data_IF_308087991669
#
_entry.id   IF_308087991669
#
_cell.length_a   1.000
_cell.length_b   1.000
_cell.length_c   1.000
_cell.angle_alpha   90.00
_cell.angle_beta   90.00
_cell.angle_gamma   90.00
#
_symmetry.space_group_name_H-M   'P 1'
#
loop_
_entity.id
_entity.type
_entity.pdbx_description
1 polymer ?
#
# COMPACT_ATOMS: atom_id res chain seq x y z
N UNK A 1 19.76 -44.59 -30.66
CA UNK A 1 19.11 -43.09 -30.64
C UNK A 1 19.92 -42.39 -30.37
N UNK A 2 19.92 -40.91 -31.04
CA UNK A 2 21.22 -39.76 -31.19
C UNK A 2 20.02 -39.00 -30.39
N UNK A 3 19.57 -38.50 -30.21
CA UNK A 3 18.20 -37.27 -29.81
C UNK A 3 16.85 -38.13 -29.51
N UNK A 4 16.19 -37.52 -28.25
CA UNK A 4 14.78 -38.07 -28.72
C UNK A 4 13.64 -36.81 -27.17
N UNK A 5 12.21 -36.63 -27.67
CA UNK A 5 11.54 -36.03 -26.46
C UNK A 5 10.71 -36.71 -25.71
N UNK A 6 10.86 -35.69 -24.67
CA UNK A 6 9.62 -36.30 -23.35
C UNK A 6 9.21 -35.41 -23.16
N UNK A 7 7.63 -35.12 -23.34
CA UNK A 7 6.71 -34.31 -22.58
C UNK A 7 6.39 -34.82 -21.29
N UNK A 8 6.44 -33.60 -20.48
CA UNK A 8 6.51 -33.61 -18.95
C UNK A 8 5.12 -32.51 -19.02
N UNK A 9 3.26 -33.05 -18.63
CA UNK A 9 2.51 -32.31 -18.20
C UNK A 9 2.57 -32.01 -16.75
N UNK A 10 2.35 -30.65 -16.45
CA UNK A 10 2.01 -30.63 -14.59
C UNK A 10 1.20 -31.05 -14.03
N UNK A 11 -0.23 -31.82 -14.72
CA UNK A 11 -1.35 -32.25 -14.25
C UNK A 11 -1.33 -33.81 -14.01
N UNK A 12 0.14 -34.42 -13.81
CA UNK A 12 0.48 -36.33 -13.19
C UNK A 12 -0.66 -36.61 -12.41
N UNK A 13 -0.52 -37.82 -11.94
CA UNK A 13 -1.51 -37.76 -10.37
C UNK A 13 -0.44 -37.91 -9.34
N UNK A 14 0.22 -37.32 -9.22
CA UNK A 14 1.10 -37.13 -8.25
C UNK A 14 1.03 -36.67 -7.11
N UNK A 15 1.12 -36.83 -6.19
CA UNK A 15 0.25 -35.84 -4.62
C UNK A 15 1.30 -34.44 -4.79
N UNK A 16 0.60 -33.37 -4.76
CA UNK A 16 1.06 -32.32 -4.11
C UNK A 16 1.52 -31.55 -5.50
N UNK A 17 1.44 -32.15 -6.83
CA UNK A 17 1.67 -31.18 -7.88
C UNK A 17 0.94 -29.90 -8.24
N UNK A 18 1.41 -29.21 -8.92
CA UNK A 18 0.77 -27.44 -9.29
C UNK A 18 1.11 -27.34 -9.96
N UNK A 19 0.72 -26.50 -10.97
CA UNK A 19 1.10 -25.62 -12.28
C UNK A 19 3.00 -25.39 -12.58
N UNK A 20 2.51 -24.86 -11.43
CA UNK A 20 4.81 -24.14 -11.27
C UNK A 20 5.63 -24.87 -10.62
N UNK A 21 5.16 -26.35 -10.07
CA UNK A 21 5.61 -26.89 -9.27
C UNK A 21 5.60 -28.21 -9.08
N UNK A 22 5.87 -29.14 -10.25
CA UNK A 22 5.56 -30.73 -10.68
C UNK A 22 6.74 -31.70 -10.75
N UNK A 23 6.23 -32.75 -10.19
CA UNK A 23 6.80 -34.08 -10.76
C UNK A 23 6.43 -35.05 -11.61
N UNK A 24 7.03 -35.82 -12.77
CA UNK A 24 6.42 -36.50 -13.70
C UNK A 24 7.33 -37.75 -13.62
N UNK A 25 6.62 -39.06 -13.05
CA UNK A 25 7.51 -40.23 -13.02
C UNK A 25 7.50 -40.98 -14.54
N UNK A 26 8.80 -40.87 -14.84
CA UNK A 26 8.23 -41.59 -16.69
C UNK A 26 8.06 -43.27 -16.34
N UNK A 27 7.59 -43.73 -16.85
CA UNK A 27 6.98 -45.05 -17.59
C UNK A 27 8.15 -45.84 -17.40
N UNK A 28 9.15 -45.97 -17.49
CA UNK A 28 10.81 -46.15 -17.87
C UNK A 28 11.79 -45.74 -17.46
N UNK A 29 12.10 -45.84 -16.44
CA UNK A 29 13.43 -45.57 -16.14
C UNK A 29 14.82 -45.78 -16.89
N UNK A 30 15.23 -43.99 -17.72
CA UNK A 30 16.12 -43.75 -18.63
C UNK A 30 17.74 -44.09 -17.84
N UNK A 31 18.19 -44.79 -18.82
CA UNK A 31 19.70 -44.76 -18.51
C UNK A 31 21.06 -44.03 -19.79
N UNK A 32 21.64 -43.75 -19.55
CA UNK A 32 22.50 -42.59 -20.23
C UNK A 32 23.72 -42.94 -19.77
N UNK A 33 24.52 -44.17 -20.73
CA UNK A 33 25.97 -44.79 -21.00
C UNK A 33 26.93 -43.96 -21.54
N UNK A 34 26.68 -42.41 -21.73
CA UNK A 34 27.43 -41.03 -22.19
C UNK A 34 26.79 -40.43 -22.06
N UNK A 35 27.93 -39.37 -22.49
CA UNK A 35 27.75 -37.44 -22.03
C UNK A 35 26.02 -37.57 -22.68
N UNK A 36 25.00 -36.43 -22.24
CA UNK A 36 23.94 -36.46 -22.46
C UNK A 36 23.69 -34.99 -22.38
N UNK A 37 22.74 -34.03 -23.24
CA UNK A 37 22.74 -32.93 -22.88
C UNK A 37 21.01 -32.82 -23.03
N UNK A 38 20.21 -31.69 -21.91
CA UNK A 38 18.71 -31.37 -22.30
C UNK A 38 18.88 -30.13 -22.71
N UNK A 39 17.82 -30.01 -23.02
CA UNK A 39 17.37 -28.57 -23.28
C UNK A 39 15.44 -28.32 -23.53
N UNK A 40 15.25 -27.32 -23.25
CA UNK A 40 13.28 -26.69 -23.21
C UNK A 40 12.89 -26.52 -24.72
N UNK A 41 12.68 -27.25 -25.57
CA UNK A 41 12.18 -27.35 -26.67
C UNK A 41 10.64 -26.97 -27.21
N UNK A 42 9.97 -26.98 -26.43
CA UNK A 42 8.63 -26.44 -26.12
C UNK A 42 8.13 -25.95 -24.90
N UNK A 43 7.06 -25.18 -24.44
CA UNK A 43 6.59 -24.91 -23.27
C UNK A 43 4.96 -24.68 -23.78
N UNK A 44 4.03 -24.84 -23.03
CA UNK A 44 2.45 -24.67 -22.79
C UNK A 44 2.21 -24.70 -21.70
N UNK A 45 1.80 -22.93 -21.71
CA UNK A 45 1.27 -22.29 -20.03
C UNK A 45 -0.20 -21.50 -20.08
N UNK A 46 -0.42 -21.69 -19.29
CA UNK A 46 -1.75 -21.00 -19.00
C UNK A 46 -1.52 -19.56 -18.45
N UNK A 47 -1.87 -18.62 -19.29
CA UNK A 47 -1.84 -17.06 -18.66
C UNK A 47 -3.20 -16.74 -17.63
N UNK A 48 -2.66 -17.44 -16.63
CA UNK A 48 -3.85 -17.47 -15.59
C UNK A 48 -3.38 -16.72 -13.93
N UNK A 49 -3.21 -15.62 -14.11
CA UNK A 49 -2.48 -14.78 -13.17
C UNK A 49 -2.82 -13.52 -13.11
N UNK A 50 -3.32 -12.39 -12.16
CA UNK A 50 -3.55 -11.03 -12.42
C UNK A 50 -2.02 -10.40 -12.27
N UNK A 51 -2.19 -9.35 -13.17
CA UNK A 51 -1.13 -8.36 -13.77
C UNK A 51 -0.75 -7.20 -12.21
N UNK A 52 -1.89 -7.30 -11.05
CA UNK A 52 -1.65 -6.66 -10.35
C UNK A 52 -1.96 -7.41 -8.54
N UNK A 53 -1.18 -7.86 -7.83
CA UNK A 53 -1.93 -8.69 -7.05
C UNK A 53 -1.46 -9.93 -7.19
N UNK A 54 -0.22 -9.92 -8.27
CA UNK A 54 0.34 -11.83 -8.38
C UNK A 54 1.21 -12.55 -6.71
N UNK A 55 1.84 -11.60 -6.36
CA UNK A 55 2.63 -11.95 -5.31
C UNK A 55 2.42 -11.81 -4.36
N UNK A 56 1.79 -10.50 -3.99
CA UNK A 56 1.44 -10.06 -2.28
C UNK A 56 -0.16 -9.15 -2.47
N UNK A 57 -1.05 -9.16 -1.29
CA UNK A 57 -1.77 -7.83 -1.46
C UNK A 57 -1.28 -7.11 -1.65
N UNK A 58 -2.02 -6.13 -2.22
CA UNK A 58 -2.00 -4.65 -2.72
C UNK A 58 -2.66 -3.21 -2.24
N UNK A 59 -1.73 -2.63 -0.89
CA UNK A 59 -2.77 -1.38 -0.71
C UNK A 59 -1.85 -0.10 -0.85
N UNK A 60 -2.71 0.94 -0.25
CA UNK A 60 -3.01 2.32 -0.22
C UNK A 60 -2.97 2.62 0.84
N UNK A 61 -1.94 2.82 2.18
CA UNK A 61 -2.27 3.06 3.21
C UNK A 61 -1.66 5.00 3.17
N UNK A 62 -2.88 5.62 3.51
CA UNK A 62 -2.90 7.14 3.99
C UNK A 62 -2.53 7.08 5.65
N UNK A 63 -1.67 7.98 5.96
CA UNK A 63 -1.49 9.07 7.02
C UNK A 63 -2.09 10.48 7.20
N UNK A 64 -3.17 10.37 8.06
CA UNK A 64 -3.65 11.51 8.15
C UNK A 64 -2.53 12.59 9.35
N UNK A 65 -2.97 14.21 8.84
CA UNK A 65 -2.65 14.94 10.01
C UNK A 65 -3.01 14.58 10.97
N UNK A 66 -4.20 14.03 11.26
CA UNK A 66 -5.07 13.97 12.55
C UNK A 66 -3.92 12.92 13.42
N UNK A 67 -3.16 12.40 12.88
CA UNK A 67 -2.26 11.03 13.50
C UNK A 67 -2.66 9.73 12.84
N UNK A 68 -4.06 9.53 12.73
CA UNK A 68 -5.21 8.51 12.27
C UNK A 68 -3.80 7.70 11.03
N UNK A 69 -4.51 6.50 10.99
CA UNK A 69 -3.54 5.52 9.72
C UNK A 69 -5.03 4.68 8.89
N UNK A 70 -5.03 5.38 7.37
CA UNK A 70 -6.24 4.00 7.19
C UNK A 70 -5.32 3.32 6.07
N UNK A 71 -5.83 1.90 5.85
CA UNK A 71 -4.84 0.75 4.93
C UNK A 71 -6.39 1.32 3.85
N UNK A 72 -5.73 1.10 2.85
CA UNK A 72 -7.24 0.93 1.90
C UNK A 72 -6.56 -0.71 0.84
N UNK A 73 -7.38 -1.56 1.26
CA UNK A 73 -7.11 -2.47 -0.12
C UNK A 73 -7.23 -2.58 -1.68
N UNK A 74 -6.54 -3.04 -2.24
CA UNK A 74 -6.64 -2.89 -3.83
C UNK A 74 -6.83 -4.01 -4.29
N UNK A 75 -7.82 -4.64 -4.77
CA UNK A 75 -8.04 -6.19 -5.13
C UNK A 75 -6.98 -6.60 -6.56
N UNK A 76 -6.47 -7.69 -6.11
CA UNK A 76 -5.80 -8.33 -7.24
C UNK A 76 -6.95 -8.10 -8.73
N UNK A 77 -5.96 -7.97 -9.79
CA UNK A 77 -6.60 -7.52 -10.89
C UNK A 77 -6.16 -7.75 -12.54
N UNK A 78 -6.65 -7.87 -13.54
CA UNK A 78 -5.88 -7.73 -14.64
C UNK A 78 -6.08 -6.40 -15.10
N UNK A 79 -4.95 -5.99 -15.45
CA UNK A 79 -4.47 -4.41 -15.70
C UNK A 79 -4.91 -4.28 -17.52
N UNK A 80 -5.96 -4.23 -18.03
CA UNK A 80 -6.00 -3.97 -19.77
C UNK A 80 -5.25 -2.67 -20.13
N UNK A 81 -5.85 -1.66 -19.22
CA UNK A 81 -5.08 -0.37 -19.05
C UNK A 81 -5.16 0.33 -18.18
N UNK A 82 -4.39 1.56 -18.43
CA UNK A 82 -3.85 2.51 -16.88
C UNK A 82 -5.44 3.18 -16.54
N UNK A 83 -6.47 3.67 -17.38
CA UNK A 83 -7.64 4.04 -16.84
C UNK A 83 -8.32 3.13 -16.06
N UNK A 84 -8.31 2.08 -16.09
CA UNK A 84 -9.26 0.58 -15.69
C UNK A 84 -8.11 0.38 -14.24
N UNK A 85 -6.95 0.34 -14.23
CA UNK A 85 -6.57 0.93 -13.18
C UNK A 85 -6.57 1.92 -12.06
N UNK A 86 -6.74 3.36 -12.65
CA UNK A 86 -7.34 4.39 -12.08
C UNK A 86 -7.99 4.56 -11.22
N UNK A 87 -9.52 3.78 -12.35
CA UNK A 87 -10.79 3.95 -11.53
C UNK A 87 -10.87 2.77 -10.70
N UNK A 88 -10.30 1.51 -10.42
CA UNK A 88 -9.86 0.67 -9.28
C UNK A 88 -9.20 1.71 -8.28
N UNK A 89 -8.39 2.06 -8.13
CA UNK A 89 -7.85 3.32 -7.43
C UNK A 89 -8.89 4.05 -6.46
N UNK A 90 -9.78 4.79 -7.61
CA UNK A 90 -10.66 5.39 -7.03
C UNK A 90 -11.61 4.52 -5.94
N UNK A 91 -12.36 3.68 -6.58
CA UNK A 91 -13.40 2.36 -6.15
C UNK A 91 -12.73 2.24 -4.16
N UNK A 92 -11.54 2.02 -4.11
CA UNK A 92 -10.27 1.60 -3.30
C UNK A 92 -10.82 2.43 -2.13
N UNK A 93 -10.24 4.17 -2.62
CA UNK A 93 -10.01 5.04 -1.83
C UNK A 93 -11.58 5.41 -1.40
N UNK A 94 -12.34 5.49 -2.34
CA UNK A 94 -14.21 5.91 -2.10
C UNK A 94 -14.58 4.76 -0.67
N UNK A 95 -14.10 3.80 -0.68
CA UNK A 95 -14.48 3.17 0.83
C UNK A 95 -14.41 4.06 1.95
N UNK A 96 -13.59 4.90 2.09
CA UNK A 96 -13.00 5.37 3.25
C UNK A 96 -13.13 4.78 4.57
N UNK A 97 -13.31 5.81 5.98
CA UNK A 97 -13.47 5.02 6.93
C UNK A 97 -14.71 5.51 7.76
N UNK A 98 -15.58 4.47 7.89
CA UNK A 98 -16.64 4.91 9.14
C UNK A 98 -16.39 4.89 10.48
N UNK A 99 -15.40 4.42 11.09
CA UNK A 99 -14.63 4.55 12.94
C UNK A 99 -14.04 5.77 12.50
N UNK A 100 -13.27 6.23 11.45
CA UNK A 100 -12.71 7.47 11.77
C UNK A 100 -13.74 8.85 11.56
N UNK A 101 -14.45 8.46 10.47
CA UNK A 101 -15.56 9.46 10.62
C UNK A 101 -16.49 9.19 12.09
N UNK A 102 -17.12 8.55 12.46
CA UNK A 102 -17.61 8.34 14.11
C UNK A 102 -16.93 8.60 15.02
N UNK A 103 -15.54 8.47 15.06
CA UNK A 103 -14.42 8.84 16.39
C UNK A 103 -14.39 10.74 16.07
N UNK A 104 -14.65 11.28 14.95
CA UNK A 104 -13.92 12.57 14.71
C UNK A 104 -15.92 13.41 14.66
N UNK A 105 -16.98 12.89 14.76
CA UNK A 105 -17.93 12.86 15.72
C UNK A 105 -18.60 13.01 16.29
N UNK A 106 -17.76 11.90 17.32
CA UNK A 106 -18.22 11.94 18.87
C UNK A 106 -17.03 13.13 19.53
N UNK A 107 -16.11 13.37 18.75
CA UNK A 107 -15.36 14.44 19.68
C UNK A 107 -15.94 15.75 18.90
N UNK A 108 -16.47 16.10 17.90
CA UNK A 108 -17.30 17.16 17.49
C UNK A 108 -18.13 17.76 18.49
N UNK A 109 -18.88 16.35 18.55
CA UNK A 109 -20.43 16.60 19.67
C UNK A 109 -19.36 17.01 21.12
N UNK A 110 -19.08 16.29 22.07
CA UNK A 110 -18.48 16.65 22.94
C UNK A 110 -17.92 17.98 22.95
N UNK A 111 -17.03 18.09 22.46
CA UNK A 111 -16.11 19.23 22.11
C UNK A 111 -17.06 21.05 22.16
N UNK A 112 -18.61 20.71 20.95
CA UNK A 112 -19.07 21.94 21.07
C UNK A 112 -20.02 21.70 22.30
N UNK A 113 -20.35 20.87 22.67
CA UNK A 113 -21.10 20.58 24.27
C UNK A 113 -20.15 21.33 25.66
N UNK A 114 -19.09 20.96 25.31
CA UNK A 114 -18.07 21.60 26.48
C UNK A 114 -18.23 23.07 26.49
N UNK A 115 -17.77 23.69 25.16
CA UNK A 115 -17.89 24.96 24.70
C UNK A 115 -19.16 25.66 25.11
N UNK A 116 -19.99 25.17 24.70
CA UNK A 116 -21.34 25.91 25.45
C UNK A 116 -21.45 25.78 26.72
N UNK A 117 -20.92 25.12 27.98
CA UNK A 117 -21.12 24.78 29.16
C UNK A 117 -19.76 25.78 29.40
N UNK A 118 -18.89 26.19 29.17
CA UNK A 118 -17.81 26.80 29.55
C UNK A 118 -18.02 28.38 29.25
N UNK A 119 -18.99 28.57 28.03
CA UNK A 119 -20.02 29.64 27.81
C UNK A 119 -20.48 30.22 28.78
N UNK A 120 -21.12 29.35 29.54
CA UNK A 120 -22.30 29.66 30.49
C UNK A 120 -21.52 30.11 31.66
N UNK A 121 -20.55 29.34 32.01
CA UNK A 121 -19.73 29.18 32.98
C UNK A 121 -18.82 30.45 32.83
N UNK A 122 -18.21 30.95 32.13
CA UNK A 122 -18.21 32.38 31.47
C UNK A 122 -18.29 33.77 31.70
N UNK A 123 -20.37 33.70 31.06
CA UNK A 123 -21.03 34.62 31.50
C UNK A 123 -21.60 34.42 32.96
N UNK A 124 -21.14 33.48 33.83
CA UNK A 124 -21.86 33.50 35.13
C UNK A 124 -20.42 33.84 36.19
N UNK A 125 -19.89 33.60 35.83
CA UNK A 125 -17.84 34.35 36.41
C UNK A 125 -17.98 35.75 35.97
N UNK A 126 -17.98 36.14 35.14
CA UNK A 126 -18.09 37.63 34.69
C UNK A 126 -19.48 38.02 35.28
N UNK A 127 -20.84 38.03 35.55
CA UNK A 127 -21.29 38.39 36.04
C UNK A 127 -21.21 38.89 37.69
N UNK A 128 -20.85 37.52 38.42
CA UNK A 128 -20.53 37.97 39.39
C UNK A 128 -18.96 38.97 39.71
N UNK A 129 -18.00 38.86 39.12
CA UNK A 129 -16.93 39.68 38.90
C UNK A 129 -17.38 41.08 38.93
N UNK A 130 -18.34 41.66 38.55
CA UNK A 130 -18.86 42.57 38.04
C UNK A 130 -20.01 42.87 39.47
N UNK A 131 -20.62 42.47 39.20
CA UNK A 131 -21.43 42.30 41.10
C UNK A 131 -20.33 42.72 41.89
N UNK A 132 -19.07 42.07 42.27
CA UNK A 132 -18.04 42.77 43.12
C UNK A 132 -17.47 43.62 42.95
N UNK A 133 -17.14 44.28 41.95
CA UNK A 133 -16.66 45.78 41.43
C UNK A 133 -17.31 46.45 41.38
N UNK A 134 -19.03 46.49 41.56
CA UNK A 134 -19.59 47.17 41.76
C UNK A 134 -20.19 47.40 43.71
N UNK A 135 -19.88 46.43 44.09
CA UNK A 135 -19.82 46.65 45.46
C UNK A 135 -19.26 46.79 46.76
N UNK A 136 -18.23 47.58 45.94
CA UNK A 136 -16.66 48.00 46.23
C UNK A 136 -17.06 49.40 45.80
N UNK A 137 -17.24 50.01 45.28
CA UNK A 137 -18.01 51.42 44.87
C UNK A 137 -18.93 52.01 45.73
N UNK A 138 -19.82 51.15 46.49
CA UNK A 138 -20.49 51.97 47.51
C UNK A 138 -19.93 52.66 48.56
N UNK A 139 -19.98 54.26 48.71
CA UNK A 139 -19.51 54.68 49.66
C UNK A 139 -19.80 54.65 51.00
N UNK A 140 -19.08 53.95 52.42
CA UNK A 140 -18.69 54.18 53.61
C UNK A 140 -19.39 55.16 53.87
N UNK A 141 -20.72 55.44 54.61
CA UNK A 141 -21.06 56.86 55.14
C UNK A 141 -20.54 56.75 56.57
N UNK A 142 -19.68 57.47 56.86
CA UNK A 142 -19.50 57.73 58.10
C UNK A 142 -18.97 59.05 58.58
N UNK A 143 -19.32 59.55 59.18
CA UNK A 143 -19.20 61.25 59.91
C UNK A 143 -17.51 61.27 60.39
N UNK A 144 -17.57 62.35 60.49
CA UNK A 144 -16.44 63.04 61.18
C UNK A 144 -14.78 62.91 60.63
N UNK A 145 -14.09 64.15 60.44
CA UNK A 145 -13.04 64.58 60.87
C UNK A 145 -11.70 64.44 60.50
N UNK A 146 -10.83 64.53 59.17
CA UNK A 146 -9.67 65.73 59.19
C UNK A 146 -8.38 64.74 60.14
N UNK A 147 -7.74 63.93 58.68
CA UNK A 147 -6.02 64.85 58.77
C UNK A 147 -4.68 63.98 57.51
N UNK A 148 -4.49 65.04 56.30
CA UNK A 148 -3.40 64.81 55.79
C UNK A 148 -2.69 64.04 55.96
N UNK A 149 -2.23 62.88 54.69
CA UNK A 149 -1.00 62.37 54.21
C UNK A 149 -1.31 62.40 52.91
N UNK A 150 0.28 62.92 51.88
CA UNK A 150 0.04 62.89 50.57
C UNK A 150 0.48 61.52 50.30
N UNK A 151 0.03 61.45 49.04
CA UNK A 151 -0.11 60.24 48.09
C UNK A 151 1.41 60.07 47.51
N UNK A 152 1.39 58.88 47.41
CA UNK A 152 2.03 57.94 45.87
C UNK A 152 2.44 55.71 46.46
N UNK A 153 1.46 55.43 45.99
CA UNK A 153 1.28 53.96 45.46
C UNK A 153 0.35 54.41 44.44
N UNK A 154 0.88 54.00 43.16
CA UNK A 154 0.26 53.78 41.94
C UNK A 154 -0.24 52.17 42.09
N UNK A 155 -1.10 51.85 42.97
CA UNK A 155 -1.60 50.39 42.77
C UNK A 155 -2.36 50.19 41.53
N UNK A 156 -1.51 50.22 40.28
CA UNK A 156 -2.48 49.68 39.26
C UNK A 156 -4.10 48.74 39.37
N UNK A 157 -4.88 49.16 39.13
CA UNK A 157 -6.26 48.69 39.34
C UNK A 157 -6.36 47.69 38.69
N UNK A 158 -6.37 46.26 38.85
CA UNK A 158 -6.55 44.65 37.89
C UNK A 158 -7.62 45.05 37.12
N UNK A 159 -7.24 45.48 35.56
CA UNK A 159 -8.37 45.69 34.58
C UNK A 159 -9.58 44.44 34.53
N UNK A 160 -10.88 44.97 34.83
CA UNK A 160 -11.76 43.72 34.63
C UNK A 160 -11.55 43.15 33.50
N UNK A 161 -11.21 41.35 33.58
CA UNK A 161 -11.14 40.96 32.55
C UNK A 161 -12.31 40.45 31.65
N UNK A 162 -12.67 40.59 30.66
CA UNK A 162 -13.81 40.46 29.64
C UNK A 162 -14.28 39.21 29.58
N UNK A 163 -15.74 39.02 29.51
CA UNK A 163 -16.34 37.90 29.03
C UNK A 163 -15.39 36.94 28.08
N UNK A 164 -14.89 37.11 27.20
CA UNK A 164 -14.24 36.62 26.27
C UNK A 164 -13.10 36.14 26.63
N UNK A 165 -12.04 36.93 26.78
CA UNK A 165 -10.90 36.76 27.81
C UNK A 165 -11.03 35.46 29.22
N UNK A 166 -12.17 35.51 29.98
CA UNK A 166 -12.34 34.76 30.78
C UNK A 166 -12.73 33.29 29.98
N UNK A 167 -13.42 33.24 29.07
CA UNK A 167 -13.96 31.91 28.11
C UNK A 167 -12.74 31.53 27.29
N UNK A 168 -11.63 32.62 26.98
CA UNK A 168 -10.41 31.94 26.91
C UNK A 168 -9.55 30.78 27.38
N UNK A 169 -9.26 31.70 29.30
CA UNK A 169 -8.62 31.07 30.08
C UNK A 169 -9.43 29.68 30.38
N UNK A 170 -10.67 29.35 30.55
CA UNK A 170 -11.57 28.26 30.69
C UNK A 170 -11.25 27.29 29.76
N UNK A 171 -11.11 27.50 28.07
CA UNK A 171 -10.80 26.38 26.87
C UNK A 171 -9.50 26.08 27.12
N UNK A 172 -8.65 27.04 27.35
CA UNK A 172 -7.29 26.44 27.20
C UNK A 172 -7.39 25.26 28.63
N UNK A 173 -7.70 25.70 29.84
CA UNK A 173 -7.45 25.15 30.89
C UNK A 173 -8.36 23.78 30.78
N UNK A 174 -9.60 23.70 29.98
CA UNK A 174 -10.01 22.18 30.09
C UNK A 174 -9.10 21.51 28.50
N UNK A 175 -8.49 21.91 27.56
CA UNK A 175 -7.92 21.54 26.59
C UNK A 175 -6.64 20.96 26.89
N UNK A 176 -5.96 21.67 28.10
CA UNK A 176 -5.02 20.85 28.95
C UNK A 176 -5.55 19.63 29.53
N UNK A 177 -6.78 19.37 30.02
CA UNK A 177 -6.93 18.18 30.91
C UNK A 177 -7.49 16.89 29.41
N UNK A 178 -7.43 17.23 28.55
CA UNK A 178 -7.83 16.96 27.34
C UNK A 178 -6.79 15.35 26.78
N UNK A 179 -7.05 14.09 26.29
CA UNK A 179 -6.13 13.34 25.54
C UNK A 179 -5.39 13.68 24.39
N UNK A 180 -4.08 13.07 24.23
CA UNK A 180 -3.59 13.62 23.22
C UNK A 180 -3.87 13.35 21.98
N UNK A 181 -4.94 12.46 21.81
CA UNK A 181 -5.41 12.01 20.38
C UNK A 181 -6.72 12.97 19.95
N UNK A 182 -7.13 13.73 21.31
CA UNK A 182 -8.31 14.39 21.33
C UNK A 182 -8.02 15.51 21.23
N UNK A 183 -6.89 16.40 21.64
CA UNK A 183 -5.71 17.40 21.50
C UNK A 183 -5.36 17.63 19.75
N UNK A 184 -5.05 16.49 19.47
CA UNK A 184 -4.33 16.17 18.01
C UNK A 184 -5.99 16.41 16.85
N UNK A 185 -6.95 16.20 17.33
CA UNK A 185 -8.04 16.23 16.61
C UNK A 185 -8.49 17.48 16.48
N UNK A 186 -8.61 17.81 17.87
CA UNK A 186 -8.71 19.57 17.88
C UNK A 186 -7.68 20.72 17.58
N UNK A 187 -6.44 20.25 17.28
CA UNK A 187 -5.83 21.17 16.57
C UNK A 187 -6.12 20.84 15.10
N UNK A 188 -5.94 19.68 14.60
CA UNK A 188 -6.22 20.24 12.86
C UNK A 188 -7.46 20.09 12.58
N UNK A 189 -8.56 20.40 13.06
CA UNK A 189 -9.96 20.73 13.03
C UNK A 189 -9.65 22.17 13.12
N UNK A 190 -9.46 22.69 14.23
CA UNK A 190 -9.13 24.19 13.94
C UNK A 190 -8.99 25.34 13.11
N UNK A 191 -7.51 24.21 12.36
CA UNK A 191 -7.73 25.10 10.92
C UNK A 191 -8.62 24.77 9.77
N UNK A 192 -9.05 24.14 9.42
CA UNK A 192 -9.68 23.60 8.39
C UNK A 192 -11.46 22.91 8.56
N UNK A 193 -11.64 23.04 10.21
CA UNK A 193 -12.96 22.31 10.89
C UNK A 193 -13.69 20.89 10.31
N UNK A 194 -14.75 20.49 11.08
CA UNK A 194 -14.43 19.09 11.39
C UNK A 194 -15.45 18.67 10.11
N UNK A 195 -16.62 18.92 9.59
CA UNK A 195 -17.16 18.55 8.54
C UNK A 195 -16.21 18.29 7.12
N UNK A 196 -15.29 19.13 6.63
CA UNK A 196 -14.50 18.97 5.49
C UNK A 196 -13.62 17.21 6.08
N UNK A 197 -13.28 17.12 7.34
CA UNK A 197 -12.56 16.21 7.79
C UNK A 197 -13.08 15.12 7.89
N UNK A 198 -14.60 15.23 8.18
CA UNK A 198 -15.53 14.03 7.92
C UNK A 198 -15.78 13.53 6.30
N UNK A 199 -16.18 14.71 5.31
CA UNK A 199 -16.05 14.20 3.98
C UNK A 199 -14.54 13.72 3.51
N UNK A 200 -13.90 13.81 3.66
CA UNK A 200 -12.55 13.53 3.47
C UNK A 200 -12.54 12.10 4.05
N UNK A 201 -12.83 11.47 5.24
CA UNK A 201 -12.95 10.54 5.80
C UNK A 201 -13.85 9.45 5.07
N UNK A 202 -15.11 9.94 4.93
CA UNK A 202 -15.72 9.10 4.21
C UNK A 202 -15.54 9.17 2.68
N UNK A 203 -14.67 9.88 2.18
CA UNK A 203 -13.83 9.72 0.52
C UNK A 203 -13.09 10.24 0.11
N UNK A 204 -11.91 9.34 0.81
CA UNK A 204 -10.31 9.68 0.70
C UNK A 204 -10.06 10.33 -0.22
N UNK A 205 -10.25 9.95 -1.78
CA UNK A 205 -10.21 10.25 -3.04
C UNK A 205 -10.55 11.96 -3.27
N UNK A 206 -10.64 12.45 -2.67
CA UNK A 206 -10.99 14.22 -1.94
C UNK A 206 -9.66 14.92 -1.79
N UNK A 207 -9.21 14.10 -0.79
CA UNK A 207 -7.89 14.51 -0.41
C UNK A 207 -6.54 14.10 -0.79
N UNK A 208 -6.78 12.86 -1.46
CA UNK A 208 -5.56 11.90 -2.59
C UNK A 208 -5.99 11.09 -3.52
N UNK A 209 -5.92 11.30 -4.91
CA UNK A 209 -6.29 10.55 -5.60
C UNK A 209 -5.26 10.54 -6.84
N UNK A 210 -5.29 9.69 -7.51
CA UNK A 210 -4.53 9.32 -8.29
C UNK A 210 -5.30 9.56 -9.91
N UNK A 211 -4.67 9.94 -10.98
CA UNK A 211 -5.29 10.58 -12.12
C UNK A 211 -4.08 9.85 -13.57
N UNK A 212 -4.20 9.29 -14.39
CA UNK A 212 -3.75 8.98 -15.74
C UNK A 212 -3.77 10.27 -16.62
N UNK A 213 -2.49 10.58 -17.06
CA UNK A 213 -2.57 11.53 -18.40
C UNK A 213 -2.28 11.08 -19.42
N UNK A 214 -2.99 10.75 -20.38
CA UNK A 214 -3.02 9.81 -21.62
C UNK A 214 -2.08 10.38 -22.34
N UNK A 215 -2.04 11.68 -22.26
CA UNK A 215 -0.87 12.12 -23.29
C UNK A 215 0.46 12.02 -22.96
N UNK A 216 1.24 12.16 -21.75
CA UNK A 216 1.93 11.72 -21.00
C UNK A 216 2.79 10.65 -21.13
N UNK A 217 1.18 9.48 -20.96
CA UNK A 217 1.45 7.83 -20.51
C UNK A 217 2.06 7.81 -18.79
N UNK A 218 1.42 8.72 -18.36
CA UNK A 218 2.05 8.98 -16.89
C UNK A 218 1.21 8.98 -15.72
N UNK A 219 0.83 8.63 -14.87
CA UNK A 219 0.17 8.69 -13.25
C UNK A 219 0.59 9.95 -12.78
N UNK A 220 -0.30 10.48 -12.06
CA UNK A 220 -0.21 11.68 -11.27
C UNK A 220 -0.97 11.24 -9.66
N UNK A 221 -0.18 11.71 -8.71
CA UNK A 221 -0.79 11.51 -7.35
C UNK A 221 -0.94 13.03 -6.61
N UNK A 222 -2.33 13.15 -6.70
CA UNK A 222 -2.59 14.58 -6.13
C UNK A 222 -2.48 14.13 -4.48
N UNK A 223 -2.31 15.31 -3.62
CA UNK A 223 -2.21 14.90 -1.96
C UNK A 223 -2.51 16.03 -1.48
N UNK A 224 -3.86 16.47 -0.82
CA UNK A 224 -3.61 17.38 0.06
C UNK A 224 -3.58 17.66 1.11
N UNK A 225 -2.05 18.55 1.33
CA UNK A 225 -1.57 18.73 2.48
C UNK A 225 -2.52 19.49 3.82
N UNK A 226 -3.29 19.73 3.64
CA UNK A 226 -4.38 20.42 4.93
C UNK A 226 -4.58 18.72 5.59
N UNK A 227 -5.56 17.70 4.53
CA UNK A 227 -5.49 16.28 5.45
C UNK A 227 -4.65 15.45 5.85
N UNK A 228 -3.40 15.25 4.39
CA UNK A 228 -2.83 13.77 4.31
C UNK A 228 -1.26 14.57 4.65
N UNK A 229 -0.45 13.82 5.43
CA UNK A 229 0.60 14.16 5.48
C UNK A 229 1.72 13.11 5.12
N UNK A 230 1.03 11.26 4.26
CA UNK A 230 2.19 10.96 3.47
C UNK A 230 0.91 9.53 3.36
N UNK A 231 1.28 9.12 1.75
CA UNK A 231 0.72 7.99 1.23
C UNK A 231 2.02 6.79 1.10
N UNK A 232 1.70 5.74 1.51
CA UNK A 232 2.71 4.50 1.56
C UNK A 232 1.62 3.51 0.55
N UNK A 233 2.47 3.49 -0.49
CA UNK A 233 2.18 2.26 -1.28
C UNK A 233 2.76 0.66 -1.53
N UNK A 234 2.34 -0.52 -1.55
CA UNK A 234 3.15 -1.42 -1.65
C UNK A 234 4.09 -1.71 -2.69
N UNK A 235 4.97 -1.94 -3.47
CA UNK A 235 6.04 -1.87 -3.56
C UNK A 235 5.73 -2.22 -5.46
N UNK A 236 4.84 -3.33 -5.71
CA UNK A 236 4.32 -3.90 -6.76
C UNK A 236 3.45 -2.53 -7.47
N UNK A 237 2.48 -1.96 -6.54
CA UNK A 237 1.70 -1.11 -7.06
C UNK A 237 2.55 0.52 -7.34
N UNK A 238 3.36 1.00 -6.39
CA UNK A 238 3.97 1.94 -6.66
C UNK A 238 4.88 1.42 -8.66
N UNK A 239 5.85 0.55 -8.63
CA UNK A 239 6.26 0.13 -9.75
C UNK A 239 4.97 0.04 -10.81
N UNK A 240 4.34 -0.68 -10.97
CA UNK A 240 2.92 -0.49 -11.76
C UNK A 240 2.53 0.89 -12.22
N UNK A 241 2.33 1.79 -11.31
CA UNK A 241 1.85 3.44 -11.33
C UNK A 241 3.54 4.19 -12.03
N UNK A 242 4.28 3.64 -12.26
CA UNK A 242 5.91 4.31 -12.30
C UNK A 242 6.23 5.07 -11.54
N UNK A 243 6.36 5.12 -10.32
CA UNK A 243 6.73 5.68 -9.10
C UNK A 243 8.20 4.62 -8.67
N UNK A 244 9.27 5.65 -8.03
CA UNK A 244 10.19 4.89 -7.83
C UNK A 244 10.37 4.54 -6.01
N UNK A 245 9.49 5.33 -5.87
CA UNK A 245 9.30 5.57 -4.14
C UNK A 245 7.93 5.11 -3.75
N UNK A 246 7.61 4.14 -2.54
CA UNK A 246 6.61 3.78 -1.85
C UNK A 246 6.33 4.71 -1.14
N UNK A 247 6.81 5.67 -0.70
CA UNK A 247 6.23 6.54 0.62
C UNK A 247 6.31 7.94 -0.23
N UNK A 248 5.20 8.41 -0.52
CA UNK A 248 5.03 9.68 -1.14
C UNK A 248 4.23 11.07 -0.11
N UNK A 249 4.80 12.06 -0.01
CA UNK A 249 4.16 13.40 0.71
C UNK A 249 4.07 13.80 0.35
N UNK A 250 4.40 14.51 -0.87
CA UNK A 250 3.81 15.52 -1.58
C UNK A 250 2.98 15.14 -3.24
N UNK A 251 2.24 16.35 -3.97
CA UNK A 251 1.62 16.02 -5.16
C UNK A 251 2.64 15.52 -6.37
N UNK A 252 2.69 14.56 -6.78
CA UNK A 252 4.04 14.23 -7.64
C UNK A 252 3.42 13.67 -9.25
N UNK A 253 4.12 13.46 -9.78
CA UNK A 253 4.21 12.72 -11.23
C UNK A 253 4.99 11.51 -11.03
N UNK A 254 4.67 10.59 -12.14
CA UNK A 254 5.29 9.24 -12.01
C UNK A 254 6.41 9.18 -12.67
N UNK A 255 7.81 8.96 -12.50
CA UNK A 255 8.72 9.01 -13.43
C UNK A 255 8.88 8.45 -14.70
N UNK A 256 8.15 6.68 -14.53
CA UNK A 256 8.19 5.96 -15.65
C UNK A 256 7.00 5.94 -15.95
N UNK A 257 6.64 5.29 -17.33
CA UNK A 257 5.86 4.79 -18.05
C UNK A 257 4.63 3.60 -17.06
N UNK A 258 3.43 3.49 -16.54
CA UNK A 258 2.56 2.50 -16.06
C UNK A 258 3.13 1.54 -16.80
N UNK A 259 3.89 -0.06 -15.84
CA UNK A 259 3.81 -1.41 -16.45
C UNK A 259 2.27 -1.92 -16.05
N UNK A 260 1.65 -2.40 -16.95
CA UNK A 260 0.24 -2.97 -16.86
C UNK A 260 0.94 -5.06 -17.06
N UNK A 261 1.87 -5.03 -17.36
CA UNK A 261 2.08 -6.08 -16.89
C UNK A 261 2.42 -6.80 -15.11
N UNK A 262 2.38 -5.99 -14.35
CA UNK A 262 3.21 -6.28 -13.00
C UNK A 262 3.86 -6.46 -12.68
N UNK A 263 4.99 -5.61 -13.73
CA UNK A 263 6.73 -6.24 -13.52
C UNK A 263 7.23 -7.88 -13.55
N UNK A 264 5.86 -8.54 -14.24
CA UNK A 264 6.70 -10.12 -14.38
C UNK A 264 6.25 -10.12 -15.81
N UNK A 265 7.29 -10.57 -16.69
CA UNK A 265 7.55 -10.32 -17.82
C UNK A 265 8.00 -11.60 -18.55
N UNK A 266 8.98 -11.96 -17.81
CA UNK A 266 9.55 -13.76 -17.84
C UNK A 266 9.28 -14.54 -16.58
N UNK A 267 9.43 -16.03 -17.49
CA UNK A 267 9.37 -17.26 -16.16
C UNK A 267 11.02 -17.54 -16.25
N UNK A 268 11.21 -18.34 -14.99
CA UNK A 268 12.57 -18.93 -14.81
C UNK A 268 12.47 -20.19 -14.76
N UNK A 269 12.44 -21.16 -15.55
CA UNK A 269 12.29 -22.87 -15.58
C UNK A 269 13.38 -23.45 -15.00
N UNK A 270 13.22 -23.75 -13.90
CA UNK A 270 14.10 -24.56 -12.80
C UNK A 270 13.83 -26.05 -13.22
N UNK A 271 14.98 -26.99 -13.52
CA UNK A 271 15.00 -28.41 -13.43
C UNK A 271 16.00 -28.74 -12.22
N UNK A 272 15.48 -28.86 -10.81
CA UNK A 272 16.59 -29.06 -9.67
C UNK A 272 16.62 -30.57 -10.26
N UNK A 273 18.30 -30.52 -9.76
CA UNK A 273 18.81 -32.49 -10.17
C UNK A 273 19.03 -33.07 -11.27
N UNK A 274 18.55 -32.33 -12.35
CA UNK A 274 18.70 -33.02 -13.77
C UNK A 274 20.04 -31.87 -14.33
N UNK A 275 20.28 -30.72 -14.23
CA UNK A 275 21.33 -30.08 -14.82
C UNK A 275 22.39 -29.26 -13.95
N UNK A 276 23.35 -29.13 -14.43
CA UNK A 276 24.21 -28.57 -13.54
C UNK A 276 23.39 -27.03 -13.28
N UNK A 277 23.92 -26.13 -11.76
CA UNK A 277 23.25 -25.34 -11.70
C UNK A 277 24.26 -24.06 -12.44
N UNK A 278 23.76 -22.60 -12.66
CA UNK A 278 24.32 -22.36 -13.47
C UNK A 278 24.33 -20.88 -13.21
N UNK A 279 25.50 -19.98 -13.47
CA UNK A 279 25.08 -18.53 -12.78
C UNK A 279 24.43 -17.33 -13.36
N UNK A 280 23.19 -17.02 -12.42
CA UNK A 280 21.94 -16.06 -12.95
C UNK A 280 22.14 -14.91 -12.17
N UNK A 281 22.89 -13.65 -12.54
CA UNK A 281 22.88 -12.40 -11.76
C UNK A 281 24.16 -12.84 -10.74
N UNK A 282 23.54 -12.79 -9.36
CA UNK A 282 24.30 -13.41 -7.88
C UNK A 282 24.28 -14.37 -7.55
N UNK A 283 23.63 -15.34 -7.83
CA UNK A 283 23.10 -16.32 -7.66
C UNK A 283 23.21 -17.64 -9.11
N UNK A 284 23.54 -18.34 -8.14
CA UNK A 284 23.18 -20.22 -9.05
C UNK A 284 22.36 -21.00 -8.86
N UNK A 285 21.62 -21.06 -9.73
CA UNK A 285 20.32 -22.04 -10.10
C UNK A 285 20.56 -22.73 -11.23
N UNK A 286 19.41 -23.98 -11.17
CA UNK A 286 19.52 -25.60 -12.54
C UNK A 286 18.08 -24.63 -13.04
N UNK A 287 18.66 -23.86 -13.95
CA UNK A 287 17.78 -23.34 -14.59
C UNK A 287 17.55 -23.41 -16.35
N UNK A 288 16.57 -24.38 -16.83
CA UNK A 288 16.69 -24.95 -18.22
C UNK A 288 16.62 -23.70 -19.29
N UNK A 289 15.82 -22.59 -18.71
CA UNK A 289 15.88 -21.67 -20.12
C UNK A 289 14.47 -20.30 -19.11
N UNK A 290 15.07 -19.36 -19.47
CA UNK A 290 14.08 -17.67 -19.03
C UNK A 290 13.20 -17.99 -20.59
N UNK A 291 12.04 -17.96 -20.11
CA UNK A 291 10.63 -17.93 -21.02
C UNK A 291 10.01 -16.56 -20.75
N UNK A 292 10.19 -16.15 -21.71
CA UNK A 292 9.13 -14.47 -21.75
C UNK A 292 7.78 -14.50 -22.39
N UNK A 293 7.16 -14.09 -21.09
CA UNK A 293 5.66 -14.31 -21.40
C UNK A 293 4.94 -13.31 -22.27
N UNK A 294 3.89 -14.02 -23.23
CA UNK A 294 3.57 -13.43 -24.21
C UNK A 294 2.09 -13.81 -24.02
N UNK A 295 0.90 -13.28 -25.18
CA UNK A 295 -0.46 -13.68 -24.93
C UNK A 295 -1.08 -12.67 -23.99
N UNK A 296 -2.07 -12.69 -24.30
CA UNK A 296 -3.65 -12.43 -23.04
C UNK A 296 -3.36 -12.92 -21.90
N UNK A 297 -3.95 -12.31 -20.80
CA UNK A 297 -4.65 -13.05 -19.69
C UNK A 297 -5.89 -14.22 -20.49
N UNK A 298 -5.93 -15.38 -19.66
CA UNK A 298 -6.77 -16.29 -19.84
C UNK A 298 -6.12 -16.73 -21.35
N UNK A 299 -5.05 -16.73 -22.30
CA UNK A 299 -5.18 -17.83 -22.99
C UNK A 299 -4.03 -18.33 -22.63
N UNK A 300 -4.16 -20.11 -23.52
CA UNK A 300 -3.22 -20.61 -23.42
C UNK A 300 -1.79 -20.21 -24.32
N UNK A 301 -1.02 -20.49 -23.87
CA UNK A 301 0.31 -20.01 -24.52
C UNK A 301 1.29 -20.90 -25.01
N UNK A 302 1.90 -21.45 -26.62
CA UNK A 302 2.66 -22.36 -26.60
C UNK A 302 4.01 -21.53 -27.67
N UNK A 303 4.88 -21.91 -26.71
CA UNK A 303 5.99 -21.08 -26.74
C UNK A 303 6.97 -22.21 -27.33
N UNK A 304 7.08 -21.83 -29.13
CA UNK A 304 8.44 -23.04 -29.23
C UNK A 304 9.52 -22.38 -29.35
N UNK A 305 10.66 -22.96 -28.93
CA UNK A 305 12.24 -22.53 -29.02
C UNK A 305 13.22 -22.84 -30.19
N UNK A 306 13.34 -22.41 -31.45
CA UNK A 306 13.91 -22.45 -32.66
C UNK A 306 15.41 -22.41 -32.09
N UNK A 307 15.81 -22.14 -31.21
CA UNK A 307 17.49 -22.62 -30.99
C UNK A 307 17.43 -23.12 -29.41
N UNK A 308 17.70 -24.39 -29.25
CA UNK A 308 17.28 -25.11 -27.79
C UNK A 308 18.73 -25.53 -27.18
N UNK A 309 18.39 -24.73 -25.83
CA UNK A 309 19.60 -23.99 -24.71
C UNK A 309 19.73 -25.57 -24.33
N UNK A 310 20.79 -26.11 -24.18
CA UNK A 310 21.02 -27.54 -24.38
C UNK A 310 22.41 -27.54 -22.82
N UNK A 311 21.92 -28.15 -21.53
CA UNK A 311 22.44 -28.33 -20.37
C UNK A 311 22.94 -29.45 -20.02
N UNK A 312 24.16 -29.79 -19.52
CA UNK A 312 24.88 -31.30 -19.65
C UNK A 312 23.86 -31.83 -18.50
N UNK A 313 23.60 -32.72 -19.00
CA UNK A 313 23.10 -33.70 -17.97
C UNK A 313 23.83 -34.58 -16.19
N UNK A 314 23.14 -33.91 -15.09
CA UNK A 314 24.01 -34.77 -14.28
C UNK A 314 23.88 -36.00 -13.87
N UNK A 315 22.93 -36.45 -14.16
CA UNK A 315 22.31 -38.11 -13.37
C UNK A 315 22.30 -39.24 -14.74
N UNK A 316 23.14 -40.34 -14.33
CA UNK A 316 23.26 -41.15 -15.45
C UNK A 316 21.74 -41.99 -15.77
N UNK A 317 20.40 -41.96 -15.05
CA UNK A 317 19.50 -42.77 -14.37
C UNK A 317 18.04 -41.85 -14.57
N UNK A 318 17.37 -41.63 -14.51
CA UNK A 318 16.38 -40.93 -14.58
C UNK A 318 14.76 -41.66 -14.50
N UNK A 319 14.47 -41.95 -13.24
CA UNK A 319 13.20 -42.37 -13.40
C UNK A 319 11.67 -40.97 -13.03
N UNK A 320 12.29 -39.94 -12.14
CA UNK A 320 11.39 -38.88 -12.29
C UNK A 320 12.15 -37.55 -12.51
N UNK A 321 11.62 -36.44 -13.04
CA UNK A 321 11.82 -35.71 -13.32
C UNK A 321 10.92 -34.70 -12.77
N UNK A 322 11.82 -33.26 -11.79
CA UNK A 322 10.83 -32.47 -11.11
C UNK A 322 11.24 -31.02 -11.74
N UNK A 323 10.18 -30.16 -12.01
CA UNK A 323 10.27 -28.99 -12.50
C UNK A 323 9.79 -27.88 -11.67
N UNK A 324 10.10 -26.75 -11.27
CA UNK A 324 9.32 -25.50 -10.73
C UNK A 324 9.53 -24.47 -11.73
N UNK A 325 8.33 -23.59 -12.28
CA UNK A 325 8.51 -22.49 -12.77
C UNK A 325 8.53 -21.25 -11.60
N UNK A 326 9.35 -20.68 -11.71
CA UNK A 326 9.71 -19.38 -11.01
C UNK A 326 9.27 -18.04 -11.54
N UNK A 327 9.00 -16.53 -10.96
CA UNK A 327 9.40 -15.38 -11.63
C UNK A 327 10.55 -14.85 -11.47
N UNK A 328 11.07 -13.75 -11.68
CA UNK A 328 12.31 -13.04 -11.76
C UNK A 328 12.81 -12.85 -10.34
N UNK A 329 12.44 -12.73 -9.32
CA UNK A 329 12.27 -12.52 -7.71
C UNK A 329 12.49 -14.00 -7.64
N UNK A 330 12.56 -15.16 -8.26
CA UNK A 330 12.51 -16.73 -7.80
C UNK A 330 11.25 -17.04 -6.63
N UNK A 331 10.17 -16.11 -6.64
CA UNK A 331 9.36 -16.89 -6.10
C UNK A 331 8.69 -17.64 -6.92
N UNK A 332 7.48 -18.99 -6.66
CA UNK A 332 6.74 -19.56 -7.82
C UNK A 332 6.09 -18.59 -8.17
N UNK A 333 5.66 -18.97 -9.71
CA UNK A 333 4.70 -18.22 -10.23
C UNK A 333 3.40 -18.79 -9.82
N UNK A 334 2.07 -17.98 -9.68
CA UNK A 334 0.79 -18.14 -8.73
C UNK A 334 -0.18 -18.24 -9.92
N UNK A 335 0.14 -19.48 -10.80
CA UNK A 335 -0.83 -19.75 -11.80
C UNK A 335 -2.47 -20.00 -11.07
N UNK A 336 -3.35 -19.34 -11.09
CA UNK A 336 -4.48 -19.98 -10.82
C UNK A 336 -5.27 -20.80 -10.97
N UNK A 337 -5.04 -21.36 -12.19
CA UNK A 337 -5.95 -22.46 -13.35
C UNK A 337 -4.94 -22.81 -14.49
N UNK A 338 -5.74 -23.67 -14.54
CA UNK A 338 -4.73 -24.80 -16.19
C UNK A 338 -3.77 -25.41 -16.00
N UNK A 339 -3.08 -26.12 -16.86
CA UNK A 339 -1.95 -26.97 -17.07
C UNK A 339 -1.01 -26.51 -17.52
N UNK A 340 0.49 -26.68 -16.89
CA UNK A 340 2.11 -26.46 -18.00
C UNK A 340 2.09 -27.78 -18.15
N UNK A 341 2.70 -27.55 -19.67
CA UNK A 341 3.38 -28.73 -20.68
C UNK A 341 4.72 -27.96 -20.99
N UNK A 342 5.74 -29.25 -21.13
CA UNK A 342 7.28 -28.81 -21.22
C UNK A 342 7.35 -29.50 -22.40
N UNK A 343 8.28 -29.86 -23.71
CA UNK A 343 8.81 -30.54 -23.94
C UNK A 343 10.51 -30.77 -23.93
N UNK A 344 10.90 -31.65 -23.40
CA UNK A 344 12.62 -31.61 -22.92
C UNK A 344 13.28 -32.16 -24.45
N UNK A 345 14.03 -31.75 -25.04
CA UNK A 345 14.75 -32.39 -25.80
C UNK A 345 16.15 -32.95 -24.99
N UNK A 346 16.36 -34.52 -25.07
CA UNK A 346 17.61 -35.45 -24.53
C UNK A 346 18.40 -35.62 -26.08
N UNK A 347 19.57 -35.00 -26.36
CA UNK A 347 20.56 -35.36 -27.31
C UNK A 347 21.50 -35.59 -26.72
N UNK A 348 22.40 -36.93 -27.29
CA UNK A 348 23.86 -37.80 -26.92
C UNK A 348 24.84 -36.46 -27.49
N UNK A 349 25.66 -36.18 -26.65
CA UNK A 349 26.83 -35.49 -26.56
C UNK A 349 27.38 -35.98 -28.42
N UNK A 350 27.68 -35.33 -29.07
CA UNK A 350 28.45 -35.48 -30.47
C UNK A 350 30.18 -35.74 -30.09
N UNK A 351 30.64 -37.01 -30.18
CA UNK A 351 31.90 -36.85 -30.42
C UNK A 351 32.80 -35.93 -31.15
N UNK A 352 33.39 -35.09 -31.28
CA UNK A 352 34.17 -34.76 -32.61
C UNK A 352 35.61 -35.97 -32.86
#
# INVERSE_FOLDING_TARGET
MTSFYIIIPSNTNIEGNRTNSFRVRLPHKLQFNSEWHVGLAVMVYPHSWPSLGTNNEQTVTVYWKSGDVVQFSVPSNTLTNPQHLKDNLDRSLNKGSEALVEKFRSVHIEYTNKLKELRTQAKDKYKRLKELSQKRTEPVSNDTTEEHVIISEETEVPSLKSEDEIFTDLVNIENLKMTDDFKQIISVTNEVGFDPWIKVFRKPRLACNFEFHSYKNRFSLFIDSEYVEKIELTEQLAYILGFDRQILTETCIANFMPDMRGGVSCFHVYAPGLIEPMVIGDVTAPVLRIVTIRGKQDEIIEEQFLCVQYHKLLVKEISEIFIEIRTSSGTLMPFQYGTCTLTLHFKKASYF
#
